data_IF_224435638311
#
_entry.id   IF_224435638311
#
_cell.length_a   1.000
_cell.length_b   1.000
_cell.length_c   1.000
_cell.angle_alpha   90.00
_cell.angle_beta   90.00
_cell.angle_gamma   90.00
#
_symmetry.space_group_name_H-M   'P 1'
#
loop_
_entity.id
_entity.type
_entity.pdbx_description
1 polymer ?
#
# COMPACT_ATOMS: atom_id res chain seq x y z
N UNK A 1 -32.43 -38.42 -49.89
CA UNK A 1 -30.91 -38.66 -50.49
C UNK A 1 -30.04 -38.45 -49.18
N UNK A 2 -28.54 -39.21 -49.55
CA UNK A 2 -27.28 -39.03 -48.41
C UNK A 2 -27.14 -37.69 -47.48
N UNK A 3 -26.74 -37.73 -46.27
CA UNK A 3 -25.80 -37.12 -45.82
C UNK A 3 -24.30 -37.69 -45.91
N UNK A 4 -23.69 -37.15 -46.97
CA UNK A 4 -22.49 -37.16 -46.63
C UNK A 4 -21.36 -37.45 -45.97
N UNK A 5 -21.75 -38.77 -45.11
CA UNK A 5 -20.57 -38.95 -43.43
C UNK A 5 -19.23 -38.74 -44.15
N UNK A 6 -18.61 -37.58 -43.78
CA UNK A 6 -17.39 -37.06 -43.99
C UNK A 6 -16.81 -38.25 -42.89
N UNK A 7 -16.23 -39.00 -43.65
CA UNK A 7 -15.18 -40.34 -42.76
C UNK A 7 -14.14 -39.08 -42.18
N UNK A 8 -13.93 -39.12 -40.44
CA UNK A 8 -13.11 -38.56 -39.80
C UNK A 8 -11.90 -38.99 -40.33
N UNK A 9 -10.69 -38.00 -40.14
CA UNK A 9 -9.64 -37.20 -40.82
C UNK A 9 -8.75 -38.44 -39.75
N UNK A 10 -7.19 -38.87 -39.86
CA UNK A 10 -6.66 -39.79 -38.90
C UNK A 10 -6.20 -38.44 -38.14
N UNK A 11 -6.22 -36.62 -38.09
CA UNK A 11 -5.86 -36.04 -37.33
C UNK A 11 -6.62 -36.15 -35.92
N UNK A 12 -8.44 -35.81 -36.66
CA UNK A 12 -9.38 -36.37 -35.90
C UNK A 12 -9.55 -37.35 -35.20
N UNK A 13 -9.08 -38.59 -35.06
CA UNK A 13 -9.13 -39.41 -34.36
C UNK A 13 -7.84 -39.33 -33.63
N UNK A 14 -6.88 -38.73 -33.76
CA UNK A 14 -5.86 -38.45 -32.22
C UNK A 14 -6.27 -37.26 -31.72
N UNK A 15 -6.68 -36.27 -32.33
CA UNK A 15 -7.63 -35.13 -31.33
C UNK A 15 -9.21 -36.26 -30.23
N UNK A 16 -9.90 -37.04 -30.78
CA UNK A 16 -10.26 -37.26 -29.92
C UNK A 16 -10.00 -38.11 -28.86
N UNK A 17 -8.99 -38.86 -29.50
CA UNK A 17 -8.07 -40.26 -28.34
C UNK A 17 -7.54 -38.96 -27.43
N UNK A 18 -6.53 -38.21 -27.81
CA UNK A 18 -6.14 -37.28 -26.96
C UNK A 18 -7.22 -36.62 -25.62
N UNK A 19 -8.29 -36.11 -26.12
CA UNK A 19 -9.10 -35.48 -25.05
C UNK A 19 -9.78 -36.19 -24.34
N UNK A 20 -10.10 -37.62 -24.98
CA UNK A 20 -10.80 -38.61 -24.20
C UNK A 20 -9.14 -38.99 -22.92
N UNK A 21 -7.96 -39.21 -23.20
CA UNK A 21 -7.42 -39.49 -22.34
C UNK A 21 -7.05 -37.99 -20.91
N UNK A 22 -6.89 -37.15 -22.37
CA UNK A 22 -6.84 -35.71 -21.13
C UNK A 22 -8.25 -35.51 -20.30
N UNK A 23 -9.58 -35.72 -20.49
CA UNK A 23 -10.31 -35.23 -19.38
C UNK A 23 -10.46 -36.30 -18.11
N UNK A 24 -9.87 -38.07 -18.37
CA UNK A 24 -10.12 -39.03 -17.85
C UNK A 24 -8.68 -38.85 -16.60
N UNK A 25 -7.50 -38.17 -16.82
CA UNK A 25 -6.25 -38.41 -16.65
C UNK A 25 -5.62 -38.84 -16.86
N UNK A 26 -6.35 -40.80 -17.21
CA UNK A 26 -5.63 -41.77 -17.60
C UNK A 26 -6.55 -43.02 -18.21
N UNK A 27 -6.09 -43.23 -18.98
CA UNK A 27 -7.27 -44.39 -20.47
C UNK A 27 -6.40 -45.96 -20.58
N UNK A 28 -7.03 -46.69 -20.34
CA UNK A 28 -6.67 -48.23 -21.04
C UNK A 28 -7.61 -48.06 -22.40
N UNK A 29 -6.92 -49.03 -23.09
CA UNK A 29 -7.18 -49.41 -24.56
C UNK A 29 -8.89 -49.17 -24.88
N UNK A 30 -9.40 -49.83 -24.35
CA UNK A 30 -10.59 -50.45 -24.53
C UNK A 30 -11.67 -49.12 -24.21
N UNK A 31 -11.45 -48.52 -23.01
CA UNK A 31 -12.15 -47.20 -22.66
C UNK A 31 -11.61 -45.74 -23.57
N UNK A 32 -10.51 -45.98 -24.27
CA UNK A 32 -9.86 -44.80 -25.42
C UNK A 32 -10.68 -45.71 -26.78
N UNK A 33 -10.91 -46.83 -27.31
CA UNK A 33 -11.46 -47.70 -28.15
C UNK A 33 -13.22 -46.83 -28.31
N UNK A 34 -14.06 -47.08 -26.92
CA UNK A 34 -15.19 -47.09 -26.68
C UNK A 34 -15.53 -45.17 -26.45
N UNK A 35 -14.90 -44.20 -26.33
CA UNK A 35 -14.79 -43.08 -26.48
C UNK A 35 -14.66 -42.73 -27.72
N UNK A 36 -13.75 -42.74 -28.24
CA UNK A 36 -13.24 -42.43 -29.89
C UNK A 36 -14.45 -42.99 -30.99
N UNK A 37 -15.41 -44.07 -30.34
CA UNK A 37 -16.05 -44.66 -31.00
C UNK A 37 -15.30 -45.52 -32.08
N UNK A 38 -14.01 -46.29 -32.13
CA UNK A 38 -13.20 -46.76 -32.94
C UNK A 38 -12.99 -48.39 -32.43
N UNK A 39 -12.69 -49.39 -33.30
CA UNK A 39 -12.50 -51.07 -32.89
C UNK A 39 -11.39 -50.96 -32.29
N UNK A 40 -11.06 -51.91 -31.36
CA UNK A 40 -10.26 -51.61 -30.15
C UNK A 40 -8.78 -51.80 -30.39
N UNK A 41 -8.88 -52.95 -31.96
CA UNK A 41 -7.15 -52.93 -32.59
C UNK A 41 -7.12 -51.29 -33.32
N UNK A 42 -8.01 -50.82 -33.67
CA UNK A 42 -7.63 -49.53 -34.28
C UNK A 42 -7.28 -48.56 -33.39
N UNK A 43 -8.00 -48.35 -32.14
CA UNK A 43 -7.67 -47.63 -30.98
C UNK A 43 -6.10 -47.97 -30.50
N UNK A 44 -6.25 -49.25 -30.41
CA UNK A 44 -4.26 -49.48 -29.21
C UNK A 44 -3.26 -49.31 -30.94
N UNK A 45 -3.50 -49.12 -31.76
CA UNK A 45 -2.62 -48.87 -32.74
C UNK A 45 -2.80 -47.16 -32.97
N UNK A 46 -3.48 -46.75 -32.79
CA UNK A 46 -3.52 -44.67 -32.82
C UNK A 46 -2.83 -44.70 -31.09
N UNK A 47 -3.15 -45.39 -30.35
CA UNK A 47 -2.34 -44.96 -29.10
C UNK A 47 -1.07 -45.32 -28.99
N UNK A 48 -0.57 -46.62 -29.70
CA UNK A 48 0.62 -46.65 -29.45
C UNK A 48 1.64 -45.99 -30.35
N UNK A 49 0.99 -45.36 -31.62
CA UNK A 49 1.60 -44.36 -31.92
C UNK A 49 2.09 -42.92 -31.99
N UNK A 50 0.75 -42.65 -30.87
CA UNK A 50 0.70 -41.48 -29.97
C UNK A 50 1.80 -41.37 -29.13
N UNK A 51 1.73 -42.53 -28.69
CA UNK A 51 2.99 -42.96 -27.08
C UNK A 51 4.42 -43.04 -28.08
N UNK A 52 4.45 -43.49 -29.04
CA UNK A 52 6.36 -43.49 -29.58
C UNK A 52 6.40 -42.28 -30.28
N UNK A 53 5.63 -41.23 -30.27
CA UNK A 53 5.80 -40.34 -30.81
C UNK A 53 5.96 -38.63 -29.51
N UNK A 54 5.49 -39.30 -28.23
CA UNK A 54 5.71 -38.69 -27.52
C UNK A 54 4.14 -37.46 -26.83
N UNK A 55 3.20 -37.79 -27.55
CA UNK A 55 2.15 -37.60 -27.38
C UNK A 55 1.15 -38.24 -26.01
N UNK A 56 1.26 -39.27 -25.61
CA UNK A 56 1.02 -39.89 -24.71
C UNK A 56 2.70 -40.92 -23.84
N UNK A 57 2.00 -40.86 -22.68
CA UNK A 57 3.27 -41.67 -21.89
C UNK A 57 2.43 -43.31 -21.51
N UNK A 58 2.67 -43.97 -22.01
CA UNK A 58 2.74 -45.60 -21.44
C UNK A 58 2.39 -46.11 -20.47
N UNK A 59 1.89 -46.84 -19.42
CA UNK A 59 2.69 -46.97 -18.29
C UNK A 59 1.66 -48.44 -17.98
N UNK A 60 2.58 -49.26 -17.29
CA UNK A 60 2.05 -50.65 -16.77
C UNK A 60 1.63 -50.95 -15.70
N UNK A 61 -0.22 -51.09 -15.46
CA UNK A 61 -0.84 -51.28 -13.95
C UNK A 61 -1.34 -52.45 -13.91
N UNK A 62 -0.78 -53.23 -13.56
CA UNK A 62 -0.90 -54.88 -13.41
C UNK A 62 -0.88 -55.52 -15.03
N UNK A 63 -2.26 -55.99 -15.01
CA UNK A 63 -2.24 -56.91 -16.32
C UNK A 63 -2.92 -55.71 -17.76
N UNK A 64 -2.83 -54.65 -17.26
CA UNK A 64 -3.12 -53.52 -18.42
C UNK A 64 -2.19 -52.70 -18.17
N UNK A 65 -2.09 -51.79 -19.53
CA UNK A 65 -1.95 -50.55 -20.31
C UNK A 65 -2.60 -49.64 -20.33
N UNK A 66 -2.07 -48.58 -19.76
CA UNK A 66 -2.45 -47.56 -19.55
C UNK A 66 -2.12 -46.10 -20.09
N UNK A 67 -2.45 -45.21 -20.67
CA UNK A 67 -2.33 -44.30 -21.70
C UNK A 67 -2.48 -42.71 -20.62
N UNK A 68 -1.42 -41.86 -21.05
CA UNK A 68 -1.77 -40.09 -19.83
C UNK A 68 -1.18 -39.51 -20.99
N UNK A 69 -1.74 -38.35 -20.68
CA UNK A 69 -1.60 -37.50 -22.14
C UNK A 69 -0.04 -36.49 -21.70
N UNK A 70 0.64 -36.08 -22.30
CA UNK A 70 1.61 -35.15 -22.07
C UNK A 70 1.48 -33.80 -22.28
N UNK A 71 2.66 -32.94 -21.92
CA UNK A 71 2.50 -31.42 -22.31
C UNK A 71 1.96 -31.43 -23.88
N UNK A 72 2.93 -31.92 -24.72
CA UNK A 72 2.98 -31.94 -26.45
C UNK A 72 1.40 -32.50 -26.66
N UNK A 73 0.95 -33.87 -26.13
CA UNK A 73 -0.49 -33.99 -25.73
C UNK A 73 -1.28 -33.23 -25.77
N UNK A 74 -1.16 -32.21 -25.16
CA UNK A 74 -2.47 -30.88 -24.93
C UNK A 74 -1.82 -29.84 -25.84
N UNK A 75 -0.77 -29.91 -26.34
CA UNK A 75 -0.32 -28.43 -27.10
C UNK A 75 -0.89 -28.77 -28.54
N UNK A 76 -1.09 -30.44 -28.88
CA UNK A 76 -1.74 -30.76 -29.93
C UNK A 76 -3.01 -30.42 -29.73
N UNK A 77 -3.71 -30.48 -29.05
CA UNK A 77 -5.38 -30.69 -28.39
C UNK A 77 -5.62 -28.92 -28.87
N UNK A 78 -4.63 -28.16 -28.19
CA UNK A 78 -4.98 -26.69 -28.10
C UNK A 78 -5.03 -26.18 -29.93
N UNK A 79 -3.77 -26.52 -30.64
CA UNK A 79 -3.27 -26.37 -32.03
C UNK A 79 -4.67 -27.23 -32.88
N UNK A 80 -5.14 -28.28 -32.95
CA UNK A 80 -5.97 -28.77 -33.32
C UNK A 80 -7.16 -27.72 -33.33
N UNK A 81 -7.93 -27.51 -32.01
CA UNK A 81 -9.15 -26.87 -31.65
C UNK A 81 -8.76 -25.46 -32.37
N UNK A 82 -7.88 -24.71 -32.29
CA UNK A 82 -7.55 -23.58 -33.22
C UNK A 82 -7.80 -23.75 -35.04
N UNK A 83 -7.04 -24.94 -35.09
CA UNK A 83 -7.56 -25.39 -36.68
C UNK A 83 -8.61 -25.43 -37.26
N UNK A 84 -9.71 -26.40 -36.30
CA UNK A 84 -11.14 -26.48 -36.20
C UNK A 84 -11.66 -25.79 -36.47
N UNK A 85 -11.22 -24.04 -36.02
CA UNK A 85 -12.51 -22.74 -35.71
C UNK A 85 -11.70 -22.26 -36.99
N UNK A 86 -10.56 -22.25 -37.32
CA UNK A 86 -10.12 -21.56 -39.09
C UNK A 86 -11.18 -22.45 -39.92
N UNK A 87 -10.85 -23.76 -40.25
CA UNK A 87 -11.81 -24.46 -40.97
C UNK A 87 -13.05 -24.28 -41.15
N UNK A 88 -13.61 -23.83 -39.96
CA UNK A 88 -14.89 -23.75 -39.51
C UNK A 88 -15.38 -22.20 -39.92
N UNK A 89 -14.55 -21.03 -39.77
CA UNK A 89 -14.21 -19.65 -40.19
C UNK A 89 -14.79 -20.09 -41.91
N UNK A 90 -13.57 -21.08 -42.59
CA UNK A 90 -13.32 -20.82 -44.12
C UNK A 90 -14.74 -21.70 -44.36
N UNK A 91 -15.35 -22.34 -44.26
CA UNK A 91 -16.46 -22.82 -44.54
C UNK A 91 -18.12 -22.46 -44.57
N UNK A 92 -17.97 -21.00 -43.75
CA UNK A 92 -18.67 -19.95 -43.68
C UNK A 92 -18.54 -18.79 -44.43
N UNK A 93 -17.54 -18.36 -45.07
CA UNK A 93 -17.72 -17.48 -46.31
C UNK A 93 -17.19 -15.86 -45.56
N UNK A 94 -16.45 -15.99 -44.56
CA UNK A 94 -16.23 -15.07 -44.43
C UNK A 94 -15.02 -14.16 -44.66
N UNK A 95 -14.60 -12.93 -45.03
CA UNK A 95 -13.48 -12.24 -45.85
C UNK A 95 -12.42 -12.25 -44.75
N UNK A 96 -11.39 -12.10 -44.96
CA UNK A 96 -10.21 -12.03 -44.23
C UNK A 96 -9.47 -10.91 -44.69
N UNK A 97 -10.53 -9.81 -43.34
CA UNK A 97 -9.71 -8.68 -42.71
C UNK A 97 -10.60 -8.01 -41.30
N UNK A 98 -9.74 -8.67 -40.80
CA UNK A 98 -9.89 -7.55 -39.36
C UNK A 98 -9.21 -8.60 -38.40
N UNK A 99 -8.55 -7.87 -37.39
CA UNK A 99 -7.63 -8.68 -36.74
C UNK A 99 -9.27 -9.11 -35.59
N UNK A 100 -9.35 -10.40 -35.60
CA UNK A 100 -10.12 -10.53 -34.67
C UNK A 100 -9.70 -10.65 -33.09
N UNK A 101 -9.81 -9.26 -32.35
CA UNK A 101 -10.10 -9.11 -31.25
C UNK A 101 -10.52 -9.99 -30.57
N UNK A 102 -10.61 -10.20 -29.77
CA UNK A 102 -12.06 -11.24 -28.96
C UNK A 102 -12.28 -10.09 -28.22
N UNK A 103 -13.79 -9.29 -28.55
CA UNK A 103 -14.75 -8.75 -28.13
C UNK A 103 -15.17 -9.53 -26.74
N UNK A 104 -14.54 -9.06 -25.25
CA UNK A 104 -15.01 -9.27 -24.05
C UNK A 104 -16.23 -9.54 -24.22
N UNK A 105 -16.75 -10.62 -23.59
CA UNK A 105 -18.34 -10.92 -23.01
C UNK A 105 -18.92 -10.39 -22.09
N UNK A 106 -17.66 -9.13 -21.43
CA UNK A 106 -18.33 -8.16 -20.55
C UNK A 106 -17.73 -6.51 -21.00
N UNK A 107 -18.56 -5.97 -21.39
CA UNK A 107 -18.30 -4.82 -21.32
C UNK A 107 -18.40 -3.92 -19.94
N UNK A 108 -17.57 -3.02 -19.63
CA UNK A 108 -17.10 -2.12 -18.55
C UNK A 108 -16.99 -1.42 -18.57
N UNK A 109 -17.26 -0.40 -17.98
CA UNK A 109 -16.66 1.12 -17.60
C UNK A 109 -16.21 1.53 -16.26
N UNK A 110 -15.55 2.43 -15.72
CA UNK A 110 -14.97 3.25 -14.96
C UNK A 110 -16.21 4.49 -14.81
N UNK A 111 -16.62 4.64 -13.34
CA UNK A 111 -16.95 6.05 -13.53
C UNK A 111 -16.60 6.73 -11.98
N UNK A 112 -16.02 8.03 -12.22
CA UNK A 112 -15.52 8.47 -11.11
C UNK A 112 -16.41 10.04 -10.59
N UNK A 113 -16.78 9.86 -9.58
CA UNK A 113 -17.47 11.24 -9.10
C UNK A 113 -16.67 12.44 -9.14
N UNK A 114 -15.28 12.38 -8.90
CA UNK A 114 -14.49 13.73 -9.21
C UNK A 114 -13.14 12.93 -10.09
N UNK A 115 -12.64 13.74 -10.94
CA UNK A 115 -10.96 13.28 -11.22
C UNK A 115 -9.89 14.17 -10.07
N UNK A 116 -10.21 15.54 -9.53
CA UNK A 116 -9.66 16.09 -9.08
C UNK A 116 -9.86 15.84 -7.56
N UNK A 117 -9.11 15.22 -6.33
CA UNK A 117 -9.83 15.13 -5.09
C UNK A 117 -8.75 15.69 -4.16
N UNK A 118 -8.75 15.76 -2.66
CA UNK A 118 -7.74 16.06 -2.02
C UNK A 118 -7.51 15.15 -0.78
N UNK A 119 -6.67 15.00 -0.05
CA UNK A 119 -5.82 13.95 0.62
C UNK A 119 -7.51 14.13 1.31
N UNK A 120 -7.45 13.07 2.25
CA UNK A 120 -8.43 12.56 3.15
C UNK A 120 -9.73 12.92 2.57
N UNK A 121 -10.38 13.56 1.12
CA UNK A 121 -11.74 13.56 0.64
C UNK A 121 -12.20 12.19 0.19
N UNK A 122 -13.43 11.48 0.05
CA UNK A 122 -13.90 10.60 -0.08
C UNK A 122 -14.21 10.71 -1.26
N UNK A 123 -13.57 9.79 -2.70
CA UNK A 123 -14.06 9.32 -4.03
C UNK A 123 -14.47 8.33 -3.98
N UNK A 124 -16.00 8.35 -4.86
CA UNK A 124 -16.62 7.50 -5.26
C UNK A 124 -16.65 6.83 -6.49
N UNK A 125 -15.79 5.79 -6.60
CA UNK A 125 -15.64 5.05 -7.39
C UNK A 125 -16.62 3.95 -7.80
N UNK A 126 -17.34 3.92 -9.23
CA UNK A 126 -17.98 3.06 -9.59
C UNK A 126 -17.94 2.35 -11.10
N UNK A 127 -18.08 0.96 -11.18
CA UNK A 127 -17.50 0.13 -11.92
C UNK A 127 -18.89 -0.27 -12.86
N UNK A 128 -20.12 -0.04 -14.25
CA UNK A 128 -20.68 -0.77 -14.65
C UNK A 128 -20.53 -2.16 -15.53
N UNK A 129 -20.38 -2.54 -15.24
CA UNK A 129 -20.68 -4.03 -15.69
C UNK A 129 -22.01 -4.51 -16.91
N UNK A 130 -21.72 -4.70 -18.33
CA UNK A 130 -22.56 -5.26 -19.04
C UNK A 130 -22.19 -6.65 -19.55
N UNK A 131 -23.08 -7.45 -19.59
CA UNK A 131 -22.90 -8.74 -20.16
C UNK A 131 -23.41 -8.50 -21.51
N UNK A 132 -22.65 -8.42 -22.83
CA UNK A 132 -22.93 -8.52 -24.22
C UNK A 132 -23.09 -9.96 -24.96
N UNK A 133 -22.55 -11.10 -23.91
CA UNK A 133 -22.61 -12.39 -24.37
C UNK A 133 -24.05 -13.08 -24.22
N UNK A 134 -24.09 -14.40 -24.87
CA UNK A 134 -25.27 -14.78 -24.96
C UNK A 134 -25.51 -15.65 -23.47
N UNK A 135 -24.31 -16.37 -22.94
CA UNK A 135 -24.48 -16.86 -21.61
C UNK A 135 -23.92 -16.08 -20.27
N UNK A 136 -25.00 -16.25 -19.22
CA UNK A 136 -24.34 -16.09 -17.91
C UNK A 136 -23.12 -16.59 -17.91
N UNK A 137 -22.45 -15.13 -16.80
CA UNK A 137 -21.05 -15.17 -16.74
C UNK A 137 -21.20 -15.32 -14.55
N UNK A 138 -19.88 -15.71 -14.53
CA UNK A 138 -19.90 -15.52 -13.03
C UNK A 138 -18.58 -14.75 -12.69
N UNK A 139 -18.80 -13.44 -11.95
CA UNK A 139 -18.02 -12.46 -11.57
C UNK A 139 -17.08 -12.91 -10.72
N UNK A 140 -15.78 -13.32 -10.72
CA UNK A 140 -14.99 -13.61 -9.83
C UNK A 140 -14.20 -12.55 -8.89
N UNK A 141 -13.53 -11.14 -9.54
CA UNK A 141 -13.12 -10.27 -9.07
C UNK A 141 -12.69 -9.26 -9.72
N UNK A 142 -12.27 -7.70 -9.46
CA UNK A 142 -11.94 -6.82 -10.19
C UNK A 142 -10.73 -6.32 -9.16
N UNK A 143 -9.50 -6.50 -9.89
CA UNK A 143 -7.99 -6.34 -10.18
C UNK A 143 -7.84 -4.81 -10.46
N UNK A 144 -6.34 -4.25 -9.15
CA UNK A 144 -6.07 -3.11 -10.21
C UNK A 144 -7.25 -2.03 -9.64
N UNK A 145 -7.88 -2.11 -8.57
CA UNK A 145 -8.69 -0.66 -8.54
C UNK A 145 -8.07 -0.12 -6.92
N UNK A 146 -7.61 -1.32 -5.98
CA UNK A 146 -7.04 -0.83 -4.62
C UNK A 146 -5.82 -0.12 -4.86
N UNK A 147 -5.69 1.08 -4.98
CA UNK A 147 -4.26 1.69 -5.07
C UNK A 147 -3.18 1.77 -3.92
N UNK A 148 -1.74 1.87 -3.45
CA UNK A 148 -1.57 2.02 -2.22
C UNK A 148 -1.52 3.76 -1.81
N UNK A 149 -1.89 3.94 -0.68
CA UNK A 149 -1.94 5.04 -0.09
C UNK A 149 -3.57 5.41 -0.28
N UNK A 150 -4.27 4.57 -0.33
CA UNK A 150 -5.93 4.57 -0.56
C UNK A 150 -6.65 3.86 0.60
N UNK A 151 -7.34 4.11 1.35
CA UNK A 151 -8.49 3.59 2.08
C UNK A 151 -9.20 3.14 1.21
N UNK A 152 -10.07 1.72 1.45
CA UNK A 152 -11.38 1.42 1.28
C UNK A 152 -12.33 2.07 2.16
N UNK A 153 -12.90 2.96 2.44
CA UNK A 153 -13.75 3.59 3.20
C UNK A 153 -15.42 2.62 3.05
N UNK A 154 -15.91 2.26 1.87
CA UNK A 154 -17.10 1.37 1.66
C UNK A 154 -17.11 0.76 0.75
N UNK A 155 -18.16 -0.85 1.03
CA UNK A 155 -17.82 -1.85 -0.37
C UNK A 155 -18.96 -2.08 -0.26
N UNK A 156 -19.67 -2.98 -1.22
CA UNK A 156 -20.89 -3.59 -1.44
C UNK A 156 -20.95 -5.16 -0.14
N UNK A 157 -21.58 -5.10 0.33
CA UNK A 157 -21.94 -6.59 0.93
C UNK A 157 -21.31 -7.47 1.26
N UNK A 158 -21.78 -7.96 -0.43
CA UNK A 158 -21.40 -8.82 -1.14
C UNK A 158 -19.99 -9.40 -2.02
N UNK A 159 -19.02 -8.23 -1.22
CA UNK A 159 -18.26 -8.09 -1.69
C UNK A 159 -16.66 -8.57 -0.66
N UNK A 160 -16.02 -9.20 -0.96
CA UNK A 160 -14.37 -9.18 -0.14
C UNK A 160 -13.37 -9.14 -0.50
N UNK A 161 -12.26 -8.11 0.08
CA UNK A 161 -10.86 -8.12 -0.28
C UNK A 161 -9.85 -8.56 -0.16
N UNK A 162 -8.86 -9.17 -0.66
CA UNK A 162 -7.80 -9.42 -0.64
C UNK A 162 -7.08 -9.66 -1.71
N UNK A 163 -5.72 -9.22 -1.38
CA UNK A 163 -4.66 -8.91 -2.12
C UNK A 163 -4.64 -8.30 -3.18
N UNK A 164 -5.38 -6.91 -2.29
CA UNK A 164 -5.19 -5.81 -3.61
C UNK A 164 -6.65 -5.62 -4.64
N UNK A 165 -7.21 -7.14 -4.38
CA UNK A 165 -8.35 -7.38 -5.40
C UNK A 165 -9.84 -7.26 -4.69
N UNK A 166 -10.68 -6.93 -5.26
CA UNK A 166 -12.37 -7.12 -4.54
C UNK A 166 -12.70 -8.19 -5.11
N UNK A 167 -13.08 -9.14 -4.21
CA UNK A 167 -13.67 -10.18 -4.77
C UNK A 167 -15.46 -10.40 -4.84
N UNK A 168 -15.90 -10.35 -6.05
CA UNK A 168 -17.50 -10.62 -6.59
C UNK A 168 -17.95 -11.96 -5.99
N UNK A 169 -17.28 -13.00 -5.05
CA UNK A 169 -17.93 -13.77 -4.57
C UNK A 169 -18.59 -14.48 -5.77
N UNK A 170 -18.74 -14.53 -7.14
CA UNK A 170 -19.20 -15.56 -7.61
C UNK A 170 -20.24 -15.13 -8.20
N UNK A 171 -20.95 -13.60 -7.95
CA UNK A 171 -21.99 -13.03 -8.58
C UNK A 171 -22.22 -13.57 -9.87
N UNK A 172 -23.37 -13.97 -10.64
CA UNK A 172 -24.06 -14.25 -11.90
C UNK A 172 -24.54 -12.76 -12.19
N UNK A 173 -23.81 -13.00 -13.71
CA UNK A 173 -24.87 -11.69 -14.25
C UNK A 173 -24.92 -12.26 -15.72
N UNK A 174 -26.59 -12.42 -15.85
CA UNK A 174 -26.81 -12.91 -16.56
C UNK A 174 -27.39 -12.32 -18.46
N UNK A 175 -27.33 -13.11 -19.36
CA UNK A 175 -27.44 -12.33 -20.64
C UNK A 175 -28.08 -11.11 -20.54
N UNK A 176 -27.14 -9.92 -21.87
CA UNK A 176 -27.89 -8.34 -21.53
C UNK A 176 -28.21 -7.71 -19.96
N UNK A 177 -27.91 -8.21 -19.18
CA UNK A 177 -28.49 -7.86 -18.07
C UNK A 177 -26.57 -6.70 -17.85
N UNK A 178 -27.38 -5.31 -16.51
CA UNK A 178 -25.82 -4.57 -16.54
C UNK A 178 -26.01 -4.76 -14.86
N UNK A 179 -24.66 -4.34 -14.09
CA UNK A 179 -24.42 -4.63 -12.65
C UNK A 179 -23.66 -3.23 -12.38
N UNK A 180 -23.89 -2.89 -11.44
CA UNK A 180 -23.26 -1.54 -11.04
C UNK A 180 -22.68 -1.85 -9.57
N UNK A 181 -21.22 -1.53 -9.03
CA UNK A 181 -20.28 -1.90 -8.48
C UNK A 181 -19.83 -0.56 -8.03
N UNK A 182 -20.11 -0.38 -6.56
CA UNK A 182 -19.85 1.03 -6.20
C UNK A 182 -19.19 0.72 -4.77
N UNK A 183 -17.77 1.52 -4.57
CA UNK A 183 -16.87 1.59 -3.40
C UNK A 183 -16.19 3.06 -3.55
N UNK A 184 -16.22 3.32 -2.06
CA UNK A 184 -15.90 4.44 -1.65
C UNK A 184 -14.21 4.40 -1.46
N UNK A 185 -13.11 5.41 -1.36
CA UNK A 185 -11.76 5.22 -1.21
C UNK A 185 -11.51 6.52 -0.53
N UNK A 186 -10.54 6.50 0.39
CA UNK A 186 -9.90 7.68 0.57
C UNK A 186 -8.45 7.98 0.06
N UNK A 187 -8.20 8.69 -0.30
CA UNK A 187 -6.64 9.16 -0.42
C UNK A 187 -6.20 9.21 0.75
N UNK A 188 -4.27 9.01 1.01
CA UNK A 188 -3.91 9.24 2.08
C UNK A 188 -2.79 10.15 1.81
N UNK A 189 -2.20 9.92 0.28
CA UNK A 189 -0.82 10.82 -0.64
C UNK A 189 -1.68 11.00 -1.47
N UNK A 190 -1.23 12.21 -1.82
CA UNK A 190 -1.28 13.16 -3.06
C UNK A 190 -0.25 12.89 -4.37
N UNK A 191 -1.01 13.30 -5.59
CA UNK A 191 -0.13 13.09 -6.62
C UNK A 191 -0.59 12.27 -7.93
N UNK A 192 -0.11 11.77 -8.90
CA UNK A 192 -1.25 11.49 -9.81
C UNK A 192 -1.53 10.07 -9.78
N UNK A 193 -2.04 9.37 -10.15
CA UNK A 193 -2.49 8.00 -10.02
C UNK A 193 -3.50 7.68 -11.35
N UNK A 194 -2.65 6.31 -11.44
CA UNK A 194 -3.94 5.65 -12.75
C UNK A 194 -4.69 4.32 -12.12
N UNK A 195 -5.52 4.55 -11.96
CA UNK A 195 -6.85 3.17 -11.94
C UNK A 195 -6.53 2.33 -13.22
N UNK A 196 -5.97 1.27 -12.83
CA UNK A 196 -5.97 -0.05 -14.00
C UNK A 196 -6.94 -1.09 -13.85
N UNK A 197 -8.31 -0.86 -13.77
CA UNK A 197 -9.30 -2.21 -13.82
C UNK A 197 -9.26 -3.14 -14.34
N UNK A 198 -9.04 -4.57 -13.79
CA UNK A 198 -9.52 -5.73 -14.68
C UNK A 198 -10.50 -6.29 -13.53
N UNK A 199 -11.30 -6.75 -14.65
CA UNK A 199 -12.26 -7.79 -14.26
C UNK A 199 -12.34 -9.17 -14.60
N UNK A 200 -12.00 -9.87 -13.79
CA UNK A 200 -11.92 -11.37 -13.59
C UNK A 200 -13.57 -11.73 -13.40
N UNK A 201 -13.96 -12.87 -14.93
CA UNK A 201 -15.14 -13.09 -15.11
C UNK A 201 -15.30 -15.08 -15.32
N UNK A 202 -15.58 -16.05 -15.15
CA UNK A 202 -15.68 -17.14 -15.90
C UNK A 202 -16.91 -17.12 -16.57
N UNK A 203 -16.82 -17.92 -17.68
CA UNK A 203 -17.88 -17.96 -18.75
C UNK A 203 -18.12 -19.57 -18.70
N UNK A 204 -19.62 -19.76 -19.04
CA UNK A 204 -20.74 -20.65 -18.93
C UNK A 204 -19.64 -22.19 -19.46
N UNK A 205 -18.93 -22.57 -20.17
CA UNK A 205 -17.83 -23.55 -20.38
C UNK A 205 -16.67 -23.83 -18.91
N UNK A 206 -16.90 -22.46 -18.12
CA UNK A 206 -15.71 -22.64 -16.93
C UNK A 206 -14.56 -22.06 -17.03
N UNK A 207 -14.19 -21.73 -18.20
CA UNK A 207 -12.87 -21.20 -18.58
C UNK A 207 -13.22 -19.33 -17.80
N UNK A 208 -11.67 -19.15 -17.40
CA UNK A 208 -11.41 -17.78 -16.78
C UNK A 208 -11.26 -16.82 -18.24
N UNK A 209 -12.14 -15.79 -18.09
CA UNK A 209 -11.23 -14.90 -18.57
C UNK A 209 -11.45 -13.27 -17.90
N UNK A 210 -10.64 -12.48 -18.40
CA UNK A 210 -10.63 -10.86 -18.05
C UNK A 210 -11.30 -9.72 -19.25
N UNK A 211 -12.25 -9.02 -18.69
CA UNK A 211 -12.39 -7.28 -19.33
C UNK A 211 -11.46 -6.07 -18.89
N UNK A 212 -10.64 -5.46 -19.84
CA UNK A 212 -10.04 -4.54 -19.19
C UNK A 212 -10.95 -3.43 -19.37
N UNK A 213 -10.59 -2.50 -18.45
CA UNK A 213 -11.16 -1.16 -18.57
C UNK A 213 -10.32 0.17 -18.75
N UNK A 214 -10.23 1.00 -19.34
CA UNK A 214 -9.75 2.35 -20.14
C UNK A 214 -9.31 2.58 -18.86
N UNK A 215 -7.64 3.06 -18.91
CA UNK A 215 -7.09 3.57 -17.54
C UNK A 215 -7.32 5.19 -17.34
N UNK A 216 -7.86 5.26 -15.99
CA UNK A 216 -8.47 6.70 -16.00
C UNK A 216 -7.61 7.14 -14.89
N UNK A 217 -6.97 8.36 -14.86
CA UNK A 217 -5.77 9.18 -14.14
C UNK A 217 -7.24 9.91 -13.26
N UNK A 218 -6.36 10.02 -12.29
CA UNK A 218 -6.92 10.94 -10.80
C UNK A 218 -5.96 11.73 -10.43
N UNK A 219 -6.29 13.49 -10.34
CA UNK A 219 -5.21 14.03 -9.87
C UNK A 219 -5.43 14.10 -7.82
N UNK A 220 -4.65 13.96 -7.31
CA UNK A 220 -4.77 13.93 -5.70
C UNK A 220 -4.32 14.80 -5.18
N UNK A 221 -4.89 16.15 -4.71
CA UNK A 221 -4.05 16.86 -4.31
C UNK A 221 -3.75 17.31 -2.72
N UNK A 222 -2.71 17.78 -2.31
CA UNK A 222 -2.67 17.81 -0.82
C UNK A 222 -3.71 18.96 0.09
N UNK A 223 -4.23 18.22 1.48
CA UNK A 223 -4.81 18.84 2.36
C UNK A 223 -4.21 19.93 2.87
N UNK A 224 -4.48 20.99 2.38
CA UNK A 224 -4.16 22.47 3.08
C UNK A 224 -5.35 23.10 4.03
N UNK A 225 -5.38 22.41 5.24
CA UNK A 225 -6.07 23.04 6.34
C UNK A 225 -4.95 24.09 6.82
N UNK A 226 -5.98 25.01 6.73
CA UNK A 226 -5.22 26.29 7.83
C UNK A 226 -4.74 26.18 8.87
N UNK A 227 -3.68 27.04 9.69
CA UNK A 227 -3.17 27.13 10.91
C UNK A 227 -2.13 26.12 11.13
N UNK A 228 -1.72 25.37 10.53
CA UNK A 228 -0.62 24.10 10.77
C UNK A 228 0.72 24.91 10.18
N UNK A 229 1.83 23.92 10.11
CA UNK A 229 3.23 24.25 9.84
C UNK A 229 3.86 22.71 9.19
N UNK A 230 4.42 22.75 8.33
CA UNK A 230 4.95 21.70 7.39
C UNK A 230 5.75 21.00 8.55
N UNK A 231 5.94 19.56 8.58
CA UNK A 231 6.55 18.85 9.53
C UNK A 231 7.95 18.57 8.47
N UNK A 232 8.51 19.53 6.92
CA UNK A 232 9.57 18.42 6.57
C UNK A 232 9.17 17.47 5.79
N UNK A 233 8.17 17.04 5.91
CA UNK A 233 8.11 15.63 5.34
C UNK A 233 6.78 15.28 4.40
N UNK A 234 6.40 15.37 3.26
CA UNK A 234 5.41 15.87 3.09
C UNK A 234 4.31 14.70 3.18
N UNK A 235 4.63 13.37 3.26
CA UNK A 235 3.67 12.08 3.72
C UNK A 235 3.11 12.42 5.12
N UNK A 236 3.96 13.26 5.87
CA UNK A 236 3.43 13.14 7.57
C UNK A 236 2.59 14.39 7.31
N UNK A 237 3.02 15.24 6.78
CA UNK A 237 1.87 16.62 6.11
C UNK A 237 0.53 15.91 5.63
N UNK A 238 0.88 15.17 4.81
CA UNK A 238 -0.31 14.83 4.54
C UNK A 238 -1.77 14.01 5.13
N UNK A 239 -0.79 12.95 6.24
CA UNK A 239 -1.66 12.30 7.05
C UNK A 239 -2.34 13.36 8.19
N UNK A 240 -1.19 14.57 8.47
CA UNK A 240 -1.41 15.60 9.42
C UNK A 240 -2.60 16.41 8.80
N UNK A 241 -3.11 15.96 7.43
CA UNK A 241 -3.91 17.07 6.51
C UNK A 241 -3.36 18.51 6.42
N UNK A 242 -2.12 18.55 6.39
CA UNK A 242 -1.29 19.89 6.06
C UNK A 242 -0.39 19.96 7.20
N UNK A 243 -0.24 19.73 7.70
CA UNK A 243 1.15 19.73 8.78
C UNK A 243 0.70 19.67 10.75
N UNK A 244 1.76 20.10 11.30
CA UNK A 244 1.64 20.26 12.72
C UNK A 244 0.29 21.42 12.78
N UNK A 245 -0.69 21.61 13.68
CA UNK A 245 -1.26 22.77 13.69
C UNK A 245 -0.31 23.57 14.84
N UNK A 246 -0.42 24.92 14.52
CA UNK A 246 0.36 26.16 15.02
C UNK A 246 0.30 26.12 16.93
N UNK A 247 1.06 26.48 17.29
CA UNK A 247 1.21 26.36 19.04
C UNK A 247 0.46 24.79 19.37
N UNK A 248 0.75 23.94 18.92
CA UNK A 248 0.15 22.84 19.09
C UNK A 248 1.44 21.49 19.41
N UNK A 249 1.37 21.32 21.10
CA UNK A 249 2.24 20.12 21.54
C UNK A 249 2.09 18.82 21.00
N UNK A 250 2.63 17.99 20.50
CA UNK A 250 2.99 16.83 19.90
C UNK A 250 4.02 15.78 20.38
N UNK A 251 3.82 14.82 20.73
CA UNK A 251 4.93 13.27 20.97
C UNK A 251 4.88 12.50 20.46
N UNK A 252 6.06 12.39 19.91
CA UNK A 252 6.87 11.07 18.98
C UNK A 252 7.07 10.22 19.67
N UNK A 253 6.68 8.90 19.72
CA UNK A 253 6.91 8.17 20.25
C UNK A 253 7.50 7.11 19.86
N UNK A 254 8.84 6.35 19.81
CA UNK A 254 9.56 5.39 19.09
C UNK A 254 10.51 5.23 19.44
N UNK A 255 10.96 3.50 19.35
CA UNK A 255 12.00 3.11 19.73
C UNK A 255 13.39 3.91 19.23
N UNK A 256 14.75 3.28 19.29
CA UNK A 256 15.88 3.70 18.54
C UNK A 256 15.75 3.21 17.01
N UNK A 257 15.41 4.30 16.40
CA UNK A 257 15.74 3.95 15.01
C UNK A 257 16.25 5.37 13.65
N UNK A 258 16.54 5.19 12.60
CA UNK A 258 16.72 5.78 11.87
C UNK A 258 16.17 6.85 11.22
N UNK A 259 14.59 6.39 11.10
CA UNK A 259 13.50 6.86 10.21
C UNK A 259 13.31 7.86 11.35
N UNK A 260 13.35 7.86 12.63
CA UNK A 260 12.82 8.72 13.91
C UNK A 260 13.65 9.73 14.11
N UNK A 261 15.06 9.65 13.81
CA UNK A 261 16.02 10.48 13.79
C UNK A 261 16.01 11.33 12.30
N UNK A 262 15.55 10.84 11.35
CA UNK A 262 15.00 11.49 9.77
C UNK A 262 14.29 12.58 10.00
N UNK A 263 13.06 12.50 10.61
CA UNK A 263 12.06 12.73 11.26
C UNK A 263 11.84 14.09 11.62
N UNK A 264 12.69 14.27 12.91
CA UNK A 264 13.78 15.05 13.64
C UNK A 264 14.13 15.99 12.90
N UNK A 265 15.32 15.59 12.03
CA UNK A 265 16.21 16.50 11.18
C UNK A 265 15.16 17.16 10.48
N UNK A 266 14.42 16.65 9.26
CA UNK A 266 13.31 17.47 8.58
C UNK A 266 12.42 18.34 9.19
N UNK A 267 12.00 17.88 10.38
CA UNK A 267 11.26 18.83 11.23
C UNK A 267 11.60 20.18 11.48
N UNK A 268 13.31 19.89 11.80
CA UNK A 268 14.34 21.07 11.96
C UNK A 268 14.46 21.92 10.92
N UNK A 269 15.37 21.10 9.92
CA UNK A 269 15.57 22.05 8.69
C UNK A 269 14.63 22.33 8.32
N UNK A 270 13.05 22.12 8.25
CA UNK A 270 11.69 22.85 7.67
C UNK A 270 12.09 24.57 8.10
N UNK A 271 12.08 24.21 9.59
CA UNK A 271 12.44 25.77 10.43
C UNK A 271 13.38 26.54 9.93
N UNK A 272 14.71 25.67 10.05
CA UNK A 272 15.85 26.40 9.16
C UNK A 272 15.63 27.61 7.95
N UNK A 273 14.85 26.65 6.97
CA UNK A 273 14.72 27.01 5.48
C UNK A 273 14.06 27.82 4.95
N UNK A 274 12.67 28.01 6.76
CA UNK A 274 12.36 29.30 6.58
C UNK A 274 12.35 30.29 7.39
N UNK A 275 13.74 30.18 7.78
CA UNK A 275 14.17 31.15 8.86
C UNK A 275 13.27 31.77 10.11
N UNK A 276 12.17 30.48 10.33
CA UNK A 276 11.86 30.57 11.57
C UNK A 276 12.83 30.29 13.03
N UNK A 277 12.46 30.70 14.08
CA UNK A 277 13.03 30.50 15.63
C UNK A 277 13.05 28.98 15.44
N UNK A 278 13.87 28.06 15.48
CA UNK A 278 13.74 26.95 15.85
C UNK A 278 14.70 26.21 16.83
N UNK A 279 13.98 26.01 18.21
CA UNK A 279 14.55 25.30 19.54
C UNK A 279 14.91 23.62 19.19
N UNK A 280 16.37 23.50 19.68
CA UNK A 280 16.11 22.00 19.53
C UNK A 280 17.37 21.69 21.29
N UNK A 281 16.54 20.79 21.92
CA UNK A 281 16.65 20.11 23.51
C UNK A 281 17.48 18.63 22.95
N UNK A 282 18.70 18.27 22.87
CA UNK A 282 19.03 17.36 23.11
C UNK A 282 20.32 16.72 23.86
N UNK A 283 20.30 15.53 24.01
CA UNK A 283 21.72 14.90 24.27
C UNK A 283 23.12 14.37 22.88
N UNK A 284 22.25 14.62 22.08
CA UNK A 284 23.40 14.22 21.14
C UNK A 284 23.93 15.14 20.36
N UNK A 285 25.43 14.97 20.37
CA UNK A 285 26.45 16.14 20.15
C UNK A 285 26.36 16.52 19.19
N UNK A 286 26.53 15.67 17.93
CA UNK A 286 27.30 15.16 16.74
C UNK A 286 26.57 15.97 15.71
N UNK A 287 25.65 15.32 15.60
CA UNK A 287 24.31 16.06 14.25
C UNK A 287 23.72 17.43 14.79
N UNK A 288 23.75 17.89 15.95
CA UNK A 288 23.05 18.82 16.73
C UNK A 288 24.15 20.38 16.27
N UNK A 289 25.79 19.41 16.62
CA UNK A 289 27.00 20.75 16.28
C UNK A 289 26.37 21.33 14.85
N UNK A 290 26.59 20.72 13.69
CA UNK A 290 26.74 21.11 12.35
C UNK A 290 25.60 21.74 11.96
N UNK A 291 24.53 21.44 12.20
CA UNK A 291 23.45 22.59 12.54
C UNK A 291 23.30 24.02 12.89
N UNK A 292 23.83 23.85 14.02
CA UNK A 292 23.72 25.30 14.59
C UNK A 292 24.97 25.73 14.40
N UNK A 293 25.91 25.17 13.56
CA UNK A 293 27.17 26.27 13.05
C UNK A 293 26.11 26.55 11.60
N UNK A 294 25.80 26.05 11.00
CA UNK A 294 25.12 26.47 9.78
C UNK A 294 24.31 27.77 9.98
N UNK A 295 23.13 27.87 11.13
CA UNK A 295 21.99 28.06 11.16
C UNK A 295 22.09 28.96 12.41
N UNK A 296 23.09 30.10 12.60
CA UNK A 296 23.35 30.84 13.99
C UNK A 296 22.06 31.66 14.35
N UNK A 297 21.28 32.17 13.16
CA UNK A 297 20.75 33.24 13.67
C UNK A 297 18.84 32.65 13.83
N UNK A 298 18.46 31.40 13.28
CA UNK A 298 17.78 31.00 13.41
C UNK A 298 17.40 29.52 14.36
N UNK A 299 18.35 29.05 14.29
CA UNK A 299 18.55 27.58 15.30
C UNK A 299 19.24 28.13 16.76
N UNK A 300 18.43 27.52 17.59
CA UNK A 300 18.83 27.63 19.16
C UNK A 300 18.67 26.44 19.43
N UNK A 301 20.35 25.59 20.14
CA UNK A 301 20.71 24.79 20.52
C UNK A 301 20.90 24.26 22.09
N UNK A 302 19.97 23.58 22.76
CA UNK A 302 20.36 23.45 24.24
C UNK A 302 20.58 21.88 24.31
N UNK A 303 21.90 21.40 24.82
CA UNK A 303 22.84 20.51 24.93
C UNK A 303 23.00 19.80 25.99
N UNK A 304 22.03 18.98 26.38
CA UNK A 304 22.21 18.55 27.91
C UNK A 304 23.53 17.45 27.66
N UNK A 305 24.72 17.50 28.01
CA UNK A 305 25.68 16.53 27.98
C UNK A 305 26.76 16.65 28.33
N UNK A 306 27.29 16.36 29.58
CA UNK A 306 28.59 16.54 30.39
C UNK A 306 29.80 16.69 29.63
N UNK A 307 29.78 16.28 28.45
CA UNK A 307 30.94 16.21 27.46
C UNK A 307 30.99 17.91 26.64
N UNK A 308 29.67 18.11 26.92
CA UNK A 308 28.97 19.44 25.60
C UNK A 308 30.45 20.54 25.76
N UNK A 309 31.04 20.81 27.04
CA UNK A 309 32.06 21.95 27.22
C UNK A 309 33.66 21.70 26.24
N UNK A 310 34.02 20.12 26.28
CA UNK A 310 35.00 20.06 25.80
C UNK A 310 34.78 20.07 24.14
N UNK A 311 33.36 19.63 23.77
CA UNK A 311 33.16 18.77 22.21
C UNK A 311 32.75 20.11 21.35
N UNK A 312 31.71 21.01 22.01
CA UNK A 312 31.48 21.88 21.54
C UNK A 312 31.80 23.29 21.66
N UNK A 313 31.96 23.87 20.16
CA UNK A 313 32.49 25.18 20.62
C UNK A 313 31.57 26.48 20.91
N UNK A 314 31.89 27.59 21.57
CA UNK A 314 30.73 28.48 22.18
C UNK A 314 30.43 29.65 21.02
N UNK A 315 29.20 29.02 21.14
CA UNK A 315 28.23 30.28 20.27
C UNK A 315 26.84 30.46 20.74
N UNK A 316 26.66 32.36 20.54
CA UNK A 316 25.90 32.40 21.02
C UNK A 316 24.12 31.63 20.88
N UNK A 317 24.00 30.75 20.04
CA UNK A 317 22.87 30.12 19.82
C UNK A 317 23.21 28.63 20.21
N UNK A 318 23.79 28.41 21.31
CA UNK A 318 24.29 27.21 21.97
C UNK A 318 24.40 27.87 23.22
N UNK A 319 23.67 27.09 23.69
CA UNK A 319 23.75 26.20 25.19
C UNK A 319 23.98 25.27 25.61
N UNK A 320 25.20 25.22 26.62
CA UNK A 320 25.91 23.63 27.35
C UNK A 320 25.56 23.27 28.14
N UNK A 321 24.86 22.71 29.02
CA UNK A 321 24.31 22.20 30.17
C UNK A 321 25.25 21.02 30.62
N UNK A 322 25.13 20.40 31.98
CA UNK A 322 25.85 19.50 32.38
C UNK A 322 24.82 18.21 31.85
N UNK A 323 23.76 18.02 31.78
CA UNK A 323 22.66 16.82 31.84
C UNK A 323 20.93 17.10 31.99
N UNK A 324 20.48 16.17 32.52
CA UNK A 324 18.91 16.52 32.73
C UNK A 324 18.88 16.29 34.38
N UNK A 325 19.89 16.16 34.86
CA UNK A 325 20.19 16.15 36.22
C UNK A 325 19.40 16.93 36.85
N UNK A 326 19.45 18.67 36.52
CA UNK A 326 19.22 20.22 36.60
C UNK A 326 18.24 20.57 35.89
N UNK A 327 16.72 20.17 35.81
CA UNK A 327 15.77 20.74 35.09
C UNK A 327 15.52 22.48 35.51
N UNK A 328 16.45 22.57 36.37
CA UNK A 328 16.36 24.50 36.68
C UNK A 328 17.26 24.83 36.09
N UNK A 329 18.25 24.24 35.87
CA UNK A 329 19.47 25.08 34.26
C UNK A 329 19.15 25.12 33.23
N UNK A 330 18.05 24.04 32.65
CA UNK A 330 17.73 24.03 31.25
C UNK A 330 16.22 24.76 31.04
N UNK A 331 14.96 25.46 32.36
CA UNK A 331 14.52 26.19 32.42
C UNK A 331 15.51 27.80 32.22
N UNK A 332 16.10 28.07 33.16
CA UNK A 332 17.03 28.89 32.59
C UNK A 332 17.11 29.28 31.53
N UNK A 333 17.63 28.42 31.27
CA UNK A 333 19.25 28.31 29.30
C UNK A 333 17.83 28.97 28.96
N UNK A 334 16.36 27.90 28.34
CA UNK A 334 15.11 28.40 27.65
C UNK A 334 14.26 30.01 28.36
N UNK A 335 14.75 29.92 29.15
CA UNK A 335 14.31 31.53 29.90
C UNK A 335 15.03 32.75 29.52
N UNK A 336 16.25 32.61 29.00
CA UNK A 336 17.22 33.30 28.79
C UNK A 336 17.40 33.59 27.39
N UNK A 337 17.08 32.77 26.37
CA UNK A 337 16.71 32.60 25.13
C UNK A 337 15.47 33.06 24.44
N UNK A 338 14.47 32.84 25.27
CA UNK A 338 13.03 33.70 25.13
C UNK A 338 13.17 35.40 25.42
N UNK A 339 13.82 35.69 26.62
CA UNK A 339 14.09 37.31 26.72
C UNK A 339 14.96 37.64 25.60
N UNK A 340 15.90 36.78 25.50
CA UNK A 340 16.72 37.55 24.40
C UNK A 340 15.72 37.61 22.69
N UNK A 341 14.87 36.92 22.27
CA UNK A 341 14.01 36.81 21.12
C UNK A 341 13.22 37.37 21.55
N UNK A 342 12.54 38.03 22.04
CA UNK A 342 11.59 39.44 22.47
C UNK A 342 11.61 40.08 21.18
N UNK A 343 10.62 40.47 20.60
CA UNK A 343 10.93 41.34 19.13
C UNK A 343 11.31 40.90 18.39
N UNK A 344 11.70 39.91 18.50
CA UNK A 344 12.02 38.83 16.91
C UNK A 344 10.83 38.63 16.19
N UNK A 345 10.72 37.74 14.58
CA UNK A 345 9.89 38.30 13.39
C UNK A 345 8.63 36.98 14.39
N UNK A 346 7.24 37.82 13.67
CA UNK A 346 6.31 37.35 14.20
C UNK A 346 5.90 36.18 13.26
N UNK A 347 6.70 35.22 12.89
CA UNK A 347 6.27 34.03 12.31
C UNK A 347 6.11 32.85 13.40
N UNK A 348 5.57 31.58 12.74
CA UNK A 348 5.71 30.42 13.63
C UNK A 348 6.80 30.24 14.36
N UNK A 349 7.19 29.07 15.30
CA UNK A 349 8.13 29.00 16.27
C UNK A 349 7.98 27.44 16.09
N UNK A 350 9.13 26.97 16.20
CA UNK A 350 9.60 25.36 16.42
C UNK A 350 10.35 25.01 17.67
N UNK A 351 9.80 23.71 18.57
CA UNK A 351 10.84 23.29 19.66
C UNK A 351 10.61 21.78 19.22
N UNK A 352 12.05 20.95 19.45
CA UNK A 352 12.07 19.85 19.14
C UNK A 352 12.89 19.68 20.77
N UNK A 353 12.35 18.83 21.76
CA UNK A 353 12.85 18.38 23.08
C UNK A 353 13.09 16.34 22.44
N UNK A 354 14.15 16.46 22.44
CA UNK A 354 14.28 14.67 23.09
C UNK A 354 14.82 14.33 24.38
N UNK A 355 14.50 15.04 25.28
CA UNK A 355 15.53 14.57 26.38
C UNK A 355 14.59 13.96 27.33
N UNK A 356 13.11 13.59 26.99
CA UNK A 356 11.85 13.71 27.50
C UNK A 356 12.15 12.00 28.24
N UNK A 357 12.87 10.82 27.69
CA UNK A 357 12.92 9.92 28.00
C UNK A 357 14.48 9.80 29.19
N UNK A 358 15.31 10.96 28.96
CA UNK A 358 16.81 10.84 30.39
C UNK A 358 15.73 11.67 31.25
N UNK A 359 14.67 12.85 31.08
CA UNK A 359 14.37 13.00 32.11
C UNK A 359 13.38 12.61 32.80
N UNK A 360 12.84 11.50 32.10
CA UNK A 360 11.63 10.69 32.97
C UNK A 360 12.36 9.18 33.62
N UNK A 361 13.38 9.04 33.35
CA UNK A 361 14.20 7.91 33.70
C UNK A 361 15.19 8.43 35.48
N UNK A 362 15.39 9.70 35.30
CA UNK A 362 15.90 10.29 36.09
C UNK A 362 15.60 10.90 37.29
N UNK A 363 14.12 11.46 36.85
CA UNK A 363 13.61 12.54 37.98
C UNK A 363 12.34 11.80 38.19
N UNK A 364 11.72 10.60 37.30
CA UNK A 364 10.28 9.98 37.80
C UNK A 364 8.90 10.33 37.69
N UNK A 365 7.81 10.00 37.18
CA UNK A 365 6.85 10.46 36.13
C UNK A 365 6.33 11.67 37.10
N UNK A 366 6.73 11.65 38.34
CA UNK A 366 5.84 13.04 39.12
C UNK A 366 6.65 14.18 39.02
N UNK A 367 7.60 14.35 39.39
CA UNK A 367 9.02 15.17 38.97
C UNK A 367 8.64 15.82 37.33
N UNK A 368 8.65 14.69 36.49
CA UNK A 368 8.54 15.38 34.91
C UNK A 368 7.76 15.79 34.28
N UNK A 369 6.04 15.47 34.70
CA UNK A 369 5.01 15.71 34.81
C UNK A 369 4.79 17.42 35.04
N UNK A 370 5.28 17.03 36.29
CA UNK A 370 5.30 18.38 36.56
C UNK A 370 5.86 19.80 36.43
N UNK A 371 7.03 19.20 35.53
CA UNK A 371 8.17 19.85 34.89
C UNK A 371 7.36 20.36 33.21
N UNK A 372 7.02 19.22 32.56
CA UNK A 372 6.10 19.39 31.00
C UNK A 372 5.10 20.44 31.41
N UNK A 373 4.62 20.48 32.10
CA UNK A 373 2.57 20.98 32.94
C UNK A 373 3.11 22.23 33.02
N UNK A 374 4.25 23.00 33.41
CA UNK A 374 4.66 24.14 33.22
C UNK A 374 5.46 24.44 32.18
N UNK A 375 6.47 23.97 31.59
CA UNK A 375 7.14 24.22 30.41
C UNK A 375 6.22 24.24 28.88
N UNK A 376 5.08 23.38 28.54
CA UNK A 376 4.52 22.87 27.65
C UNK A 376 3.27 24.71 27.21
N UNK A 377 2.66 25.04 28.44
CA UNK A 377 2.20 26.21 28.43
C UNK A 377 3.09 27.43 27.91
N UNK A 378 4.15 27.40 28.64
CA UNK A 378 5.00 28.54 28.19
C UNK A 378 5.88 28.87 26.71
N UNK A 379 5.75 27.17 26.52
CA UNK A 379 6.22 27.24 24.62
C UNK A 379 5.28 27.46 23.96
N UNK A 380 4.17 27.55 24.32
CA UNK A 380 2.76 27.47 23.78
C UNK A 380 2.36 29.22 24.01
N UNK A 381 2.46 29.95 24.98
CA UNK A 381 2.70 31.13 24.90
C UNK A 381 3.39 32.21 24.19
N UNK A 382 4.86 31.60 23.80
CA UNK A 382 5.39 32.33 23.07
C UNK A 382 5.41 31.85 21.47
N UNK A 383 4.76 31.13 21.29
CA UNK A 383 4.28 30.86 19.89
C UNK A 383 5.07 29.88 19.15
N UNK A 384 5.23 29.12 20.12
CA UNK A 384 6.14 27.24 19.41
C UNK A 384 4.90 26.27 19.30
N UNK A 385 5.12 25.92 18.11
CA UNK A 385 4.63 24.77 18.00
C UNK A 385 5.88 23.33 18.25
N UNK A 386 5.63 22.35 19.31
CA UNK A 386 6.45 21.19 19.80
C UNK A 386 6.73 20.27 19.50
N UNK A 387 7.32 19.58 19.00
CA UNK A 387 7.64 18.57 18.80
C UNK A 387 8.72 17.93 20.24
N UNK A 388 7.93 16.73 20.98
CA UNK A 388 8.97 16.02 21.85
C UNK A 388 8.75 14.22 21.71
N UNK A 389 9.94 14.16 21.95
CA UNK A 389 10.34 12.64 21.52
C UNK A 389 10.58 11.87 22.80
N UNK A 390 10.22 10.91 22.65
CA UNK A 390 10.61 9.52 24.16
C UNK A 390 10.25 8.19 23.39
N UNK A 391 11.71 7.34 24.48
CA UNK A 391 11.07 6.14 23.98
C UNK A 391 10.32 5.57 25.20
N UNK A 392 9.29 4.98 24.56
CA UNK A 392 8.37 4.08 25.97
C UNK A 392 8.85 3.10 26.34
N UNK A 393 10.10 2.46 25.79
CA UNK A 393 10.93 1.23 25.91
C UNK A 393 11.79 1.47 27.20
N UNK A 394 11.77 2.61 27.33
CA UNK A 394 12.35 3.16 28.26
C UNK A 394 11.94 2.99 29.90
N UNK A 395 10.49 3.03 29.99
CA UNK A 395 9.75 3.54 31.16
C UNK A 395 8.36 2.21 31.61
N UNK A 396 8.01 2.29 32.60
CA UNK A 396 7.03 1.53 32.72
C UNK A 396 5.69 2.00 32.24
N UNK A 397 4.59 1.19 31.87
CA UNK A 397 3.43 1.45 30.64
C UNK A 397 2.27 2.83 31.94
N UNK A 398 2.56 2.59 33.17
CA UNK A 398 1.87 3.57 34.26
C UNK A 398 2.78 5.12 33.72
N UNK A 399 4.01 5.08 33.74
CA UNK A 399 4.99 6.42 33.61
C UNK A 399 4.66 7.17 32.34
N UNK A 400 4.55 6.33 31.37
CA UNK A 400 4.54 6.67 30.13
C UNK A 400 2.88 6.86 29.40
N UNK A 401 2.29 6.76 29.99
CA UNK A 401 0.43 6.89 30.50
C UNK A 401 0.68 8.25 30.82
N UNK A 402 1.36 8.52 32.07
CA UNK A 402 1.29 9.76 32.64
C UNK A 402 1.69 10.72 31.97
N UNK A 403 3.17 10.96 31.14
CA UNK A 403 3.14 11.78 30.42
C UNK A 403 3.15 11.94 28.86
N UNK A 404 2.12 10.87 28.27
CA UNK A 404 1.51 10.72 27.07
C UNK A 404 0.33 11.95 27.37
N UNK A 405 -0.42 12.03 28.35
CA UNK A 405 -1.63 12.54 28.47
C UNK A 405 -1.49 13.84 28.63
N UNK A 406 0.04 14.61 28.44
CA UNK A 406 0.24 15.83 28.79
C UNK A 406 0.08 16.60 26.68
N UNK A 407 0.08 15.85 26.25
CA UNK A 407 0.28 16.18 24.70
C UNK A 407 -1.29 16.36 23.95
N UNK A 408 -1.19 17.21 23.50
CA UNK A 408 -2.42 17.14 22.54
C UNK A 408 -2.29 16.36 21.37
N UNK A 409 -1.17 16.24 20.78
CA UNK A 409 -1.11 14.74 20.02
C UNK A 409 -0.50 13.70 20.32
N UNK A 410 -0.52 12.67 19.69
CA UNK A 410 0.74 11.79 19.77
C UNK A 410 0.79 10.92 18.26
N UNK A 411 2.11 10.68 17.79
CA UNK A 411 2.69 9.84 16.75
C UNK A 411 3.35 8.50 17.61
N UNK A 412 3.46 7.72 16.79
CA UNK A 412 3.88 6.61 17.35
C UNK A 412 4.51 5.53 15.44
N UNK A 413 5.86 5.36 16.14
CA UNK A 413 6.29 4.57 15.37
C UNK A 413 6.94 3.78 15.32
N UNK A 414 5.92 2.39 15.10
CA UNK A 414 6.01 0.73 15.20
C UNK A 414 7.05 -0.20 14.11
N UNK A 415 7.03 -1.22 14.52
CA UNK A 415 7.41 -2.58 13.56
C UNK A 415 6.69 -3.64 13.75
N UNK A 416 5.99 -3.14 12.55
CA UNK A 416 5.26 -4.99 11.79
C UNK A 416 5.62 -5.89 10.73
N UNK A 417 5.65 -7.01 10.99
CA UNK A 417 5.96 -7.94 10.37
C UNK A 417 5.08 -8.06 9.05
N UNK A 418 5.39 -7.79 7.97
CA UNK A 418 4.53 -8.33 6.98
C UNK A 418 5.07 -9.27 5.72
N UNK A 419 4.15 -9.84 4.18
CA UNK A 419 4.74 -10.33 3.54
C UNK A 419 6.01 -10.46 3.27
N UNK A 420 6.53 -9.25 3.45
CA UNK A 420 8.30 -8.59 2.82
C UNK A 420 8.95 -8.49 3.90
N UNK A 421 8.53 -8.90 5.09
CA UNK A 421 9.39 -8.84 6.47
C UNK A 421 8.89 -7.94 7.62
N UNK A 422 10.01 -7.34 8.37
CA UNK A 422 9.70 -6.97 9.46
C UNK A 422 9.43 -5.22 8.41
N UNK A 423 8.79 -4.51 8.83
CA UNK A 423 8.63 -2.72 8.51
C UNK A 423 8.38 -1.67 9.49
N UNK A 424 8.85 -0.99 9.04
CA UNK A 424 8.42 0.37 10.13
C UNK A 424 7.27 1.19 9.43
N UNK A 425 6.38 1.78 10.44
CA UNK A 425 5.34 2.06 10.12
C UNK A 425 5.28 3.55 11.13
N UNK A 426 4.25 4.23 10.93
CA UNK A 426 4.46 5.48 11.65
C UNK A 426 2.44 6.00 11.46
N UNK A 427 1.70 6.17 12.60
CA UNK A 427 0.92 5.92 12.78
C UNK A 427 0.01 7.50 13.63
N UNK A 428 -0.44 8.29 13.74
CA UNK A 428 -1.38 9.62 14.35
C UNK A 428 -2.61 8.29 15.01
N UNK A 429 -2.00 8.57 16.39
CA UNK A 429 -2.83 7.92 17.82
C UNK A 429 -3.65 8.91 18.09
N UNK A 430 -3.49 10.25 18.04
CA UNK A 430 -4.33 10.75 18.92
C UNK A 430 -3.80 12.21 18.36
N UNK A 431 -5.23 13.08 18.10
CA UNK A 431 -5.20 14.94 17.77
C UNK A 431 -6.50 15.45 18.41
N UNK A 432 -6.17 15.85 19.31
CA UNK A 432 -7.19 16.73 20.41
C UNK A 432 -7.67 18.11 19.67
N UNK A 433 -9.09 17.71 19.30
CA UNK A 433 -9.84 18.70 18.59
C UNK A 433 -9.11 19.35 17.08
N UNK A 434 -9.32 18.03 16.53
CA UNK A 434 -7.88 18.44 15.15
C UNK A 434 -8.46 17.19 13.92
N UNK A 435 -8.23 17.39 12.69
CA UNK A 435 -8.68 16.06 11.88
C UNK A 435 -7.45 15.81 11.76
N UNK A 436 -6.91 14.18 11.27
CA UNK A 436 -5.99 13.60 10.90
C UNK A 436 -6.65 12.26 9.72
N UNK A 437 -5.86 12.16 9.23
CA UNK A 437 -6.39 10.17 8.94
C UNK A 437 -5.36 9.28 9.95
N UNK A 438 -6.33 8.10 10.26
CA UNK A 438 -5.74 7.39 11.33
C UNK A 438 -4.92 6.36 10.47
N UNK A 439 -4.75 6.46 8.90
CA UNK A 439 -3.88 4.89 8.32
C UNK A 439 -2.52 4.62 8.73
N UNK A 440 -2.10 4.00 8.53
CA UNK A 440 -0.52 3.71 8.84
C UNK A 440 0.04 4.11 7.93
N UNK A 441 1.18 4.73 7.67
CA UNK A 441 2.34 5.43 6.37
C UNK A 441 3.38 4.53 7.34
N UNK A 442 3.94 3.90 6.44
CA UNK A 442 5.37 3.00 5.81
C UNK A 442 5.80 3.95 5.40
N UNK A 443 7.02 4.18 6.94
CA UNK A 443 8.30 4.53 6.77
C UNK A 443 9.25 3.90 5.87
N UNK A 444 10.25 4.72 4.79
CA UNK A 444 10.63 4.41 3.80
C UNK A 444 12.40 5.95 3.99
N UNK A 445 13.27 5.17 3.99
CA UNK A 445 14.32 5.55 4.58
C UNK A 445 14.61 6.45 2.94
N UNK A 446 14.55 6.41 2.01
CA UNK A 446 14.80 6.77 0.95
C UNK A 446 13.62 7.79 0.49
N UNK A 447 12.98 7.87 0.96
CA UNK A 447 11.78 9.10 0.85
C UNK A 447 11.96 10.10 2.17
N UNK A 448 12.68 9.63 3.14
CA UNK A 448 13.40 10.53 4.23
C UNK A 448 14.27 11.12 3.57
N UNK A 449 15.43 10.98 2.74
CA UNK A 449 16.73 11.35 2.54
C UNK A 449 16.01 12.57 1.40
N UNK A 450 15.40 12.43 0.55
CA UNK A 450 14.88 12.95 -0.88
C UNK A 450 13.71 14.49 -0.04
#
# INVERSE_FOLDING_TARGET
MEILSKRRTRYEIYADLLDIVARRGYCRVTRASYGANLPVDRAKKSLGFLASRGFLKEEDRGDSKIYKITKRGLEYLESFKQMKRLFAALDKGIPFSEKIEHLPLIQARLLLGKREVKVGEEIGVEIELRNTGNSAVLLVGIEGVILRGFELVSKPSFTSVKDATIYLNRKELAPSRTEQIRFTMRPSIDGVFELKPRIVYIDDGGHQSFSEIETVKMHILAAEVVGRISTGFKDLDNLLLGGIPKEYAIILTSTSCDEKNLLIRKFLEEGMSNEQITFYVTTELMEAKNLAEEHKTSFYLFICNPQAEAIIESSPNVSKLKGVENLTDINIALTSTFRELEGATKGPKRACIEIISDVLLQHRAVQTRRWLTALLPELKSKNFTTLMVMNPQMHSPEEVQAILGLFEGEMNIYEREDERGMRKYLRIKKMYNQRYLENDMLLRKERLQD
#
